data_IF_613161304256
#
_entry.id   IF_613161304256
#
_cell.length_a   1.000
_cell.length_b   1.000
_cell.length_c   1.000
_cell.angle_alpha   90.00
_cell.angle_beta   90.00
_cell.angle_gamma   90.00
#
_symmetry.space_group_name_H-M   'P 1'
#
loop_
_entity.id
_entity.type
_entity.pdbx_description
1 polymer ?
#
# COMPACT_ATOMS: atom_id res chain seq x y z
N UNK A 1 28.08 -18.11 -24.71
CA UNK A 1 28.48 -17.59 -23.56
C UNK A 1 29.37 -18.36 -22.66
N UNK A 2 30.77 -17.85 -22.45
CA UNK A 2 31.97 -18.91 -22.12
C UNK A 2 31.30 -19.16 -20.52
N UNK A 3 31.92 -20.69 -20.59
CA UNK A 3 31.89 -21.24 -19.04
C UNK A 3 32.62 -20.99 -18.40
N UNK A 4 33.48 -19.69 -18.41
CA UNK A 4 34.50 -19.39 -17.55
C UNK A 4 34.57 -18.29 -16.66
N UNK A 5 33.55 -17.79 -16.48
CA UNK A 5 33.38 -16.59 -15.45
C UNK A 5 33.55 -16.40 -14.27
N UNK A 6 35.09 -15.77 -13.80
CA UNK A 6 35.31 -15.58 -12.11
C UNK A 6 34.42 -15.15 -11.24
N UNK A 7 33.49 -14.83 -11.67
CA UNK A 7 32.26 -14.21 -10.72
C UNK A 7 30.89 -14.43 -11.74
N UNK A 8 30.05 -15.28 -10.81
CA UNK A 8 28.87 -15.26 -11.27
C UNK A 8 27.90 -13.96 -10.94
N UNK A 9 27.06 -13.49 -11.54
CA UNK A 9 26.57 -12.37 -10.93
C UNK A 9 25.52 -13.62 -9.81
N UNK A 10 25.55 -13.31 -8.53
CA UNK A 10 24.50 -14.18 -7.98
C UNK A 10 22.91 -14.10 -8.39
N UNK A 11 22.29 -15.52 -8.82
CA UNK A 11 20.99 -15.32 -9.50
C UNK A 11 20.06 -14.84 -8.09
N UNK A 12 19.52 -13.37 -8.67
CA UNK A 12 18.86 -12.81 -7.67
C UNK A 12 17.46 -14.02 -7.73
N UNK A 13 17.22 -14.61 -6.95
CA UNK A 13 16.07 -15.30 -6.67
C UNK A 13 14.45 -14.44 -6.58
N UNK A 14 13.57 -13.94 -7.94
CA UNK A 14 12.75 -13.11 -7.84
C UNK A 14 11.56 -14.09 -7.35
N UNK A 15 11.91 -14.68 -6.02
CA UNK A 15 10.85 -15.30 -5.61
C UNK A 15 9.32 -14.80 -5.01
N UNK A 16 8.15 -14.97 -5.45
CA UNK A 16 6.88 -14.26 -4.93
C UNK A 16 7.54 -13.57 -3.59
N UNK A 17 7.86 -14.08 -2.67
CA UNK A 17 8.17 -13.79 -1.31
C UNK A 17 9.03 -12.68 -1.59
N UNK A 18 9.94 -12.56 -2.27
CA UNK A 18 10.82 -12.22 -2.15
C UNK A 18 10.41 -10.26 -3.03
N UNK A 19 9.63 -10.84 -3.72
CA UNK A 19 9.06 -9.60 -4.34
C UNK A 19 8.13 -9.27 -3.61
N UNK A 20 7.38 -10.04 -2.78
CA UNK A 20 6.36 -9.48 -1.93
C UNK A 20 7.01 -8.44 -0.67
N UNK A 21 8.38 -8.70 -0.66
CA UNK A 21 9.29 -7.64 0.58
C UNK A 21 9.74 -6.73 -0.08
N UNK A 22 10.13 -6.65 -1.60
CA UNK A 22 10.17 -5.52 -2.43
C UNK A 22 9.16 -4.27 -2.29
N UNK A 23 8.14 -5.16 -2.67
CA UNK A 23 6.77 -4.22 -2.53
C UNK A 23 6.35 -3.70 -1.21
N UNK A 24 6.87 -4.18 0.04
CA UNK A 24 6.53 -3.39 1.25
C UNK A 24 7.48 -2.37 1.47
N UNK A 25 9.01 -2.78 0.54
CA UNK A 25 9.97 -1.39 0.94
C UNK A 25 9.60 -0.64 -0.13
N UNK A 26 9.04 -0.84 -1.21
CA UNK A 26 8.40 -0.20 -2.09
C UNK A 26 7.60 0.77 -1.59
N UNK A 27 6.73 0.55 -0.90
CA UNK A 27 5.56 1.04 -0.25
C UNK A 27 5.90 2.07 0.35
N UNK A 28 6.56 1.66 1.58
CA UNK A 28 7.24 2.73 2.41
C UNK A 28 8.68 4.04 2.21
N UNK A 29 9.34 3.34 0.87
CA UNK A 29 9.71 3.98 -0.09
C UNK A 29 8.75 5.44 -0.59
N UNK A 30 8.08 5.31 -1.23
CA UNK A 30 7.33 6.13 -1.68
C UNK A 30 6.70 7.51 -0.42
N UNK A 31 6.36 6.87 0.75
CA UNK A 31 6.57 7.79 2.22
C UNK A 31 7.77 8.26 2.30
N UNK A 32 8.67 8.02 2.33
CA UNK A 32 9.92 8.73 2.41
C UNK A 32 9.95 10.16 1.76
N UNK A 33 9.78 9.73 0.19
CA UNK A 33 9.75 10.64 -0.69
C UNK A 33 8.57 11.57 -0.61
N UNK A 34 7.90 11.52 -0.62
CA UNK A 34 6.33 12.74 0.09
C UNK A 34 6.85 13.55 0.91
N UNK A 35 7.41 12.30 1.92
CA UNK A 35 7.79 13.58 3.89
C UNK A 35 9.01 14.66 3.13
N UNK A 36 10.26 13.97 2.55
CA UNK A 36 11.18 14.69 1.91
C UNK A 36 10.87 15.50 0.97
N UNK A 37 10.33 15.42 -0.03
CA UNK A 37 10.41 16.05 -1.72
C UNK A 37 9.21 16.66 -1.67
N UNK A 38 7.68 16.48 -1.23
CA UNK A 38 6.92 17.36 -1.55
C UNK A 38 6.44 18.45 -0.60
N UNK A 39 7.62 18.35 0.44
CA UNK A 39 7.65 19.67 1.42
C UNK A 39 8.31 20.79 0.35
N UNK A 40 7.75 22.00 0.12
CA UNK A 40 8.33 23.18 -0.46
C UNK A 40 9.12 24.15 1.04
N UNK A 41 10.33 23.80 1.34
CA UNK A 41 10.84 24.45 2.20
C UNK A 41 11.33 23.03 3.52
N UNK A 42 11.08 21.95 2.86
CA UNK A 42 11.89 20.82 3.57
C UNK A 42 12.98 21.13 5.11
N UNK A 43 12.43 21.09 6.21
CA UNK A 43 12.73 21.74 7.84
C UNK A 43 13.56 20.41 7.83
N UNK A 44 13.97 20.72 9.14
CA UNK A 44 14.83 19.45 9.90
C UNK A 44 13.97 17.91 10.41
N UNK A 45 13.30 18.40 10.34
CA UNK A 45 11.47 17.53 11.26
C UNK A 45 11.00 16.43 9.84
N UNK A 46 11.30 17.25 9.08
CA UNK A 46 10.77 16.52 7.52
C UNK A 46 11.82 15.42 7.13
N UNK A 47 13.14 15.52 6.98
CA UNK A 47 14.20 14.92 6.98
C UNK A 47 14.32 14.04 7.91
N UNK A 48 14.31 14.45 9.12
CA UNK A 48 14.04 13.29 10.19
C UNK A 48 12.88 12.08 10.24
N UNK A 49 11.55 12.35 10.16
CA UNK A 49 10.67 11.84 9.67
C UNK A 49 10.72 10.85 8.79
N UNK A 50 11.35 11.03 7.45
CA UNK A 50 11.77 10.51 6.29
C UNK A 50 12.71 9.60 6.78
N UNK A 51 13.87 9.84 7.79
CA UNK A 51 14.79 8.92 7.64
C UNK A 51 14.16 7.66 8.60
N UNK A 52 12.86 8.04 9.57
CA UNK A 52 12.38 7.21 10.38
C UNK A 52 11.62 6.24 9.97
N UNK A 53 11.03 6.67 8.94
CA UNK A 53 10.63 6.19 7.33
C UNK A 53 11.01 4.96 7.06
N UNK A 54 12.22 5.48 6.47
CA UNK A 54 13.03 4.90 5.56
C UNK A 54 13.92 3.48 6.59
N UNK A 55 14.07 3.98 7.57
CA UNK A 55 14.37 3.42 8.63
C UNK A 55 13.52 2.02 8.97
N UNK A 56 12.70 2.57 8.99
CA UNK A 56 11.27 1.61 9.19
C UNK A 56 10.63 0.38 8.20
N UNK A 57 10.79 0.98 6.96
CA UNK A 57 11.03 0.33 5.96
C UNK A 57 12.01 -0.64 5.57
N UNK A 58 13.57 -0.31 6.02
CA UNK A 58 14.53 -1.31 5.65
C UNK A 58 14.67 -2.55 6.85
N UNK A 59 14.41 -1.50 8.02
CA UNK A 59 13.98 -2.81 9.21
C UNK A 59 13.32 -3.99 8.83
N UNK A 60 12.09 -3.84 8.29
CA UNK A 60 11.15 -4.57 7.76
C UNK A 60 11.36 -5.02 7.13
N UNK A 61 11.94 -4.63 5.53
CA UNK A 61 12.75 -5.56 4.65
C UNK A 61 13.84 -6.74 4.94
N UNK A 62 14.81 -6.49 6.27
CA UNK A 62 15.50 -7.04 6.49
C UNK A 62 15.04 -7.72 7.93
N UNK A 63 13.67 -8.10 7.99
CA UNK A 63 13.43 -8.93 9.14
C UNK A 63 13.61 -8.73 10.11
N UNK A 64 13.45 -7.48 10.72
CA UNK A 64 14.31 -6.79 12.49
C UNK A 64 13.57 -7.51 13.36
N UNK A 65 13.52 -8.16 14.35
CA UNK A 65 12.88 -8.29 15.45
C UNK A 65 12.16 -6.82 15.97
N UNK A 66 10.83 -7.23 16.21
CA UNK A 66 9.98 -5.89 16.85
C UNK A 66 9.86 -4.61 15.43
N UNK A 67 10.48 -4.75 14.87
CA UNK A 67 10.21 -3.33 13.51
C UNK A 67 8.83 -3.47 13.27
N UNK A 68 7.92 -4.43 12.89
CA UNK A 68 6.34 -4.56 12.87
C UNK A 68 5.62 -3.55 14.07
N UNK A 69 5.96 -3.73 15.04
CA UNK A 69 5.58 -3.10 16.17
C UNK A 69 6.15 -1.61 16.40
N UNK A 70 7.31 -1.20 16.38
CA UNK A 70 8.25 -0.28 16.03
C UNK A 70 7.77 0.92 15.08
N UNK A 71 7.04 0.33 13.76
CA UNK A 71 6.66 1.21 12.53
C UNK A 71 5.12 1.16 12.76
N UNK A 72 4.16 0.12 13.24
CA UNK A 72 3.02 0.77 13.43
C UNK A 72 2.39 1.36 14.59
N UNK A 73 3.19 1.44 15.66
CA UNK A 73 3.06 2.36 16.54
C UNK A 73 4.20 3.57 17.35
N UNK A 74 5.66 3.10 17.30
CA UNK A 74 6.51 4.32 17.49
C UNK A 74 6.16 5.15 16.50
N UNK A 75 6.50 5.06 15.04
CA UNK A 75 5.93 5.82 14.04
C UNK A 75 5.07 7.09 14.36
N UNK A 76 3.58 6.68 14.49
CA UNK A 76 2.72 7.16 14.60
C UNK A 76 3.33 8.44 16.04
N UNK A 77 3.57 7.32 16.85
CA UNK A 77 3.80 8.14 18.40
C UNK A 77 4.54 9.03 18.10
N UNK A 78 5.63 9.39 17.52
CA UNK A 78 6.49 10.25 17.13
C UNK A 78 5.86 11.47 16.23
N UNK A 79 5.31 10.91 15.47
CA UNK A 79 4.56 12.04 14.49
C UNK A 79 3.69 12.63 15.41
N UNK A 80 2.81 11.97 16.10
CA UNK A 80 2.01 13.00 16.94
C UNK A 80 2.42 13.87 17.84
N UNK A 81 3.33 13.30 18.72
CA UNK A 81 4.20 14.40 19.86
C UNK A 81 4.85 15.33 19.02
N UNK A 82 5.39 15.08 18.37
CA UNK A 82 6.15 16.39 17.36
C UNK A 82 4.95 17.72 16.87
N UNK A 83 3.94 16.82 16.38
CA UNK A 83 2.64 17.94 15.97
C UNK A 83 2.58 18.56 16.65
N UNK A 84 2.03 18.03 18.36
CA UNK A 84 1.92 18.51 19.57
C UNK A 84 2.53 19.73 19.91
N UNK A 85 4.12 19.07 19.98
CA UNK A 85 5.52 20.05 19.94
C UNK A 85 5.34 21.43 19.19
N UNK A 86 5.11 20.88 18.33
CA UNK A 86 5.06 22.23 17.13
C UNK A 86 3.85 22.97 16.96
N UNK A 87 3.11 22.81 17.83
CA UNK A 87 1.89 23.61 17.46
C UNK A 87 0.81 23.21 16.78
N UNK A 88 0.38 22.18 15.48
CA UNK A 88 -0.01 21.91 15.24
C UNK A 88 -0.53 20.73 15.69
N UNK A 89 -1.71 20.93 17.00
CA UNK A 89 -2.16 19.92 17.78
C UNK A 89 -3.65 19.20 17.24
N UNK A 90 -4.33 20.34 16.88
CA UNK A 90 -5.77 19.77 15.80
C UNK A 90 -5.21 19.01 14.69
N UNK A 91 -3.72 18.86 14.08
CA UNK A 91 -3.83 17.78 13.37
C UNK A 91 -3.21 16.63 13.96
N UNK A 92 -2.71 16.55 14.86
CA UNK A 92 -1.89 15.36 15.54
C UNK A 92 -2.93 14.26 15.77
N UNK A 93 -4.42 14.21 15.66
CA UNK A 93 -4.97 13.11 15.35
C UNK A 93 -4.96 12.36 14.02
N UNK A 94 -4.69 13.32 13.37
CA UNK A 94 -3.95 12.31 11.75
C UNK A 94 -2.74 10.98 12.38
N UNK A 95 -2.18 11.13 13.27
CA UNK A 95 -0.96 9.79 13.95
C UNK A 95 -2.07 8.64 14.33
N UNK A 96 -2.90 8.76 14.51
CA UNK A 96 -3.75 7.81 14.67
C UNK A 96 -4.23 6.92 12.98
N UNK A 97 -4.66 7.62 12.27
CA UNK A 97 -4.78 7.73 11.11
C UNK A 97 -3.56 6.60 10.24
N UNK A 98 -2.22 6.77 10.78
CA UNK A 98 -0.99 6.47 10.52
C UNK A 98 -1.24 5.11 11.16
N UNK A 99 -1.63 4.50 11.69
CA UNK A 99 -1.44 3.57 12.72
C UNK A 99 -2.20 2.36 11.82
N UNK A 100 -3.39 2.16 11.13
CA UNK A 100 -3.81 1.29 10.02
C UNK A 100 -2.77 1.58 8.84
N UNK A 101 -2.88 2.91 8.40
CA UNK A 101 -1.88 2.99 6.95
C UNK A 101 -0.13 2.61 7.50
N UNK A 102 0.41 1.97 8.18
CA UNK A 102 1.68 1.80 8.53
C UNK A 102 1.32 -0.03 8.91
N UNK A 103 0.45 0.19 9.83
CA UNK A 103 0.24 -1.09 10.51
C UNK A 103 -0.03 -2.38 9.54
N UNK A 104 -1.09 -2.14 9.02
CA UNK A 104 -1.70 -2.85 7.77
C UNK A 104 -0.38 -3.28 7.11
N UNK A 105 -0.53 -2.73 6.29
CA UNK A 105 1.25 -3.06 4.90
C UNK A 105 2.42 -3.70 5.73
N UNK A 106 3.11 -3.31 7.31
CA UNK A 106 3.66 -3.76 8.36
C UNK A 106 3.68 -5.12 7.96
N UNK A 107 2.42 -5.37 8.40
CA UNK A 107 1.85 -7.28 9.20
C UNK A 107 1.51 -8.14 7.70
N UNK A 108 0.62 -7.44 6.71
CA UNK A 108 0.43 -8.40 5.99
C UNK A 108 1.19 -8.92 5.06
N UNK A 109 2.50 -9.24 4.59
CA UNK A 109 3.61 -10.01 3.92
C UNK A 109 4.02 -10.65 4.96
N UNK A 110 3.91 -10.76 6.67
CA UNK A 110 5.27 -11.35 7.35
C UNK A 110 3.59 -12.25 7.55
N UNK A 111 2.70 -12.39 7.54
CA UNK A 111 1.22 -12.58 8.16
C UNK A 111 1.38 -14.14 6.70
N UNK A 112 1.25 -13.52 5.42
CA UNK A 112 1.01 -14.05 4.31
C UNK A 112 2.14 -15.45 4.35
N UNK A 113 3.55 -14.95 4.95
CA UNK A 113 4.42 -15.96 4.83
C UNK A 113 4.61 -16.73 5.96
N UNK A 114 3.69 -17.15 6.42
CA UNK A 114 3.48 -17.57 8.13
C UNK A 114 4.71 -17.73 8.55
N UNK A 115 4.94 -16.05 9.17
CA UNK A 115 5.96 -15.68 10.25
C UNK A 115 5.71 -16.17 11.41
N UNK A 116 7.06 -17.18 11.97
CA UNK A 116 6.31 -17.82 13.55
C UNK A 116 6.76 -16.53 14.51
N UNK A 117 7.13 -15.52 14.77
CA UNK A 117 7.39 -14.50 15.57
C UNK A 117 5.73 -14.26 15.88
N UNK A 118 5.01 -14.34 14.56
CA UNK A 118 3.65 -13.48 15.34
C UNK A 118 2.73 -14.23 15.85
N UNK A 119 3.53 -16.31 15.98
CA UNK A 119 3.02 -17.00 17.51
C UNK A 119 1.75 -16.75 17.53
N UNK A 120 0.73 -17.35 15.61
CA UNK A 120 -0.39 -17.58 15.47
C UNK A 120 -0.45 -19.70 14.97
N UNK A 121 -0.93 -19.74 14.68
CA UNK A 121 -1.31 -21.04 14.68
C UNK A 121 -2.32 -20.86 13.14
N UNK A 122 -2.50 -22.21 11.96
CA UNK A 122 -2.09 -21.39 10.60
C UNK A 122 -3.44 -20.84 10.64
N UNK A 123 -4.70 -21.40 11.39
CA UNK A 123 -6.37 -21.00 10.86
C UNK A 123 -6.42 -19.73 11.32
N UNK A 124 -5.93 -19.42 12.44
CA UNK A 124 -5.61 -18.02 12.80
C UNK A 124 -5.13 -17.13 12.30
N UNK A 125 -3.89 -17.80 11.88
CA UNK A 125 -3.27 -17.04 10.78
C UNK A 125 -3.83 -16.70 9.39
N UNK A 126 -4.84 -17.96 8.77
CA UNK A 126 -5.38 -17.30 7.58
C UNK A 126 -6.28 -16.44 7.88
N UNK A 127 -7.02 -16.64 8.54
CA UNK A 127 -8.61 -15.65 9.16
C UNK A 127 -8.38 -14.23 9.70
N UNK A 128 -7.21 -14.57 9.86
CA UNK A 128 -6.68 -12.55 10.58
C UNK A 128 -6.13 -12.16 9.17
N UNK A 129 -5.45 -12.70 8.41
CA UNK A 129 -4.61 -12.43 6.96
C UNK A 129 -5.85 -11.61 5.89
N UNK A 130 -6.74 -12.42 6.48
CA UNK A 130 -8.44 -12.11 5.07
C UNK A 130 -8.81 -11.02 5.81
N UNK A 131 -8.84 -10.39 7.11
CA UNK A 131 -9.54 -9.71 7.53
C UNK A 131 -8.36 -7.96 7.28
N UNK A 132 -7.16 -8.74 7.27
CA UNK A 132 -6.43 -7.24 7.47
C UNK A 132 -6.38 -7.05 6.32
N UNK A 133 -6.64 -8.01 4.81
CA UNK A 133 -6.49 -7.58 3.52
C UNK A 133 -7.69 -6.71 3.23
N UNK A 134 -8.73 -7.51 3.69
CA UNK A 134 -10.00 -6.41 3.36
C UNK A 134 -10.06 -4.87 3.83
N UNK A 135 -9.08 -4.91 5.51
CA UNK A 135 -9.07 -3.53 6.10
C UNK A 135 -8.44 -2.47 4.76
N UNK A 136 -6.82 -3.20 4.44
CA UNK A 136 -5.92 -2.88 3.73
C UNK A 136 -6.97 -2.10 2.75
N UNK A 137 -7.51 -2.93 1.97
CA UNK A 137 -8.93 -2.76 0.18
C UNK A 137 -9.15 -1.79 0.57
N UNK A 138 -10.09 -1.84 2.01
CA UNK A 138 -10.93 -0.77 2.19
C UNK A 138 -10.44 1.02 2.84
N UNK A 139 -9.09 0.72 3.38
CA UNK A 139 -8.74 1.73 3.85
C UNK A 139 -7.98 2.20 2.63
N UNK A 140 -6.94 1.89 1.44
CA UNK A 140 -6.48 2.42 0.79
C UNK A 140 -6.94 3.19 -0.16
N UNK A 141 -8.40 1.97 -0.89
CA UNK A 141 -8.84 2.31 -2.02
C UNK A 141 -9.91 3.58 -1.91
N UNK A 142 -10.76 3.50 -0.59
CA UNK A 142 -12.14 3.98 -0.17
C UNK A 142 -11.39 5.58 0.56
N UNK A 143 -10.60 5.20 1.57
CA UNK A 143 -9.99 6.39 2.12
C UNK A 143 -9.26 7.09 2.04
N UNK A 144 -8.65 6.63 1.17
CA UNK A 144 -6.87 7.67 0.90
C UNK A 144 -7.15 7.44 -0.62
N UNK A 145 -7.17 7.05 -1.27
CA UNK A 145 -7.57 7.07 -3.16
C UNK A 145 -9.11 8.29 -3.54
N UNK A 146 -9.91 8.35 -2.44
CA UNK A 146 -11.17 8.90 -2.83
C UNK A 146 -11.43 8.37 -3.92
N UNK A 147 -11.60 7.40 -4.37
CA UNK A 147 -12.15 7.11 -5.87
C UNK A 147 -13.63 6.73 -5.95
N UNK A 148 -14.43 6.88 -5.22
CA UNK A 148 -15.68 7.02 -5.49
C UNK A 148 -16.05 8.33 -6.16
N UNK A 149 -15.93 9.40 -5.42
CA UNK A 149 -16.00 10.52 -5.37
C UNK A 149 -16.06 11.30 -6.62
N UNK A 150 -14.84 10.96 -7.79
CA UNK A 150 -14.20 10.78 -8.90
C UNK A 150 -15.35 10.26 -9.57
N UNK A 151 -15.51 8.60 -9.74
CA UNK A 151 -16.25 7.64 -10.18
C UNK A 151 -17.55 8.48 -10.79
N UNK A 152 -18.67 8.84 -9.40
CA UNK A 152 -20.05 9.30 -9.10
C UNK A 152 -19.93 10.29 -9.82
N UNK A 153 -19.20 11.44 -9.17
CA UNK A 153 -19.73 12.46 -9.18
C UNK A 153 -18.72 13.51 -10.49
N UNK A 154 -18.20 12.98 -10.64
CA UNK A 154 -17.06 13.82 -11.70
C UNK A 154 -15.46 14.32 -11.01
N UNK A 155 -15.82 14.51 -9.15
CA UNK A 155 -15.05 15.73 -8.65
C UNK A 155 -14.03 15.26 -8.02
N UNK A 156 -12.81 15.65 -8.19
CA UNK A 156 -11.45 15.72 -6.83
C UNK A 156 -11.66 16.69 -5.79
N UNK A 157 -11.79 16.32 -4.43
CA UNK A 157 -11.70 17.61 -3.45
C UNK A 157 -10.44 17.39 -2.68
N UNK A 158 -9.58 18.51 -3.38
CA UNK A 158 -7.82 18.72 -2.80
C UNK A 158 -8.38 19.67 -1.44
N UNK A 159 -7.75 19.19 -0.56
CA UNK A 159 -8.30 19.64 1.39
C UNK A 159 -6.69 21.00 1.16
N UNK A 160 -6.22 21.37 0.71
CA UNK A 160 -4.96 21.92 1.40
C UNK A 160 -4.58 23.24 1.89
N UNK A 161 -5.73 23.39 3.12
CA UNK A 161 -5.79 24.23 3.85
C UNK A 161 -6.77 25.10 4.23
N UNK A 162 -7.09 26.39 3.89
CA UNK A 162 -8.32 27.42 4.15
C UNK A 162 -9.00 27.45 3.44
N UNK A 163 -9.17 27.03 1.64
CA UNK A 163 -9.75 26.61 0.20
C UNK A 163 -9.93 25.58 0.06
N UNK A 164 -10.88 25.08 -0.21
CA UNK A 164 -10.71 23.74 -0.74
C UNK A 164 -11.11 24.02 -2.40
N UNK A 165 -10.43 23.06 -2.86
CA UNK A 165 -9.85 23.45 -4.61
C UNK A 165 -10.94 22.25 -4.99
N UNK A 166 -11.87 22.37 -5.56
CA UNK A 166 -12.22 21.27 -6.73
C UNK A 166 -11.89 21.23 -8.15
N UNK A 167 -11.80 20.18 -8.51
CA UNK A 167 -11.08 19.50 -9.39
C UNK A 167 -12.33 19.01 -10.90
N UNK A 168 -12.76 19.44 -11.80
CA UNK A 168 -13.80 18.36 -12.12
C UNK A 168 -12.83 17.47 -13.02
N UNK A 169 -13.33 16.53 -13.52
CA UNK A 169 -12.69 15.75 -14.10
C UNK A 169 -12.99 15.48 -15.16
N UNK A 170 -12.25 15.10 -16.56
CA UNK A 170 -12.89 14.88 -18.16
C UNK A 170 -13.78 13.44 -17.58
N UNK A 171 -14.23 13.41 -19.09
CA UNK A 171 -15.37 11.74 -19.05
C UNK A 171 -14.45 11.02 -19.14
N UNK A 172 -13.73 11.02 -19.38
CA UNK A 172 -12.47 10.03 -20.27
C UNK A 172 -12.02 9.27 -18.45
N UNK A 173 -11.47 10.32 -18.12
CA UNK A 173 -11.09 9.85 -16.74
C UNK A 173 -12.05 9.38 -15.70
N UNK A 174 -13.52 10.02 -15.83
CA UNK A 174 -14.61 9.49 -14.51
C UNK A 174 -14.86 8.35 -15.50
N UNK A 175 -14.57 7.48 -17.01
CA UNK A 175 -15.48 6.38 -17.21
C UNK A 175 -14.30 5.11 -16.53
N UNK A 176 -12.81 5.98 -16.40
CA UNK A 176 -11.54 4.79 -15.73
C UNK A 176 -12.09 4.69 -14.34
N UNK A 177 -12.35 5.76 -13.69
CA UNK A 177 -12.69 5.98 -12.17
C UNK A 177 -13.95 4.87 -12.00
N UNK A 178 -14.80 4.99 -13.17
CA UNK A 178 -15.93 3.61 -12.66
C UNK A 178 -15.42 2.21 -12.67
N UNK A 179 -14.79 2.12 -14.02
CA UNK A 179 -14.07 0.90 -13.79
C UNK A 179 -13.26 0.45 -12.67
N UNK A 180 -12.65 1.50 -12.31
CA UNK A 180 -11.77 1.13 -11.41
C UNK A 180 -12.13 0.79 -10.06
N UNK A 181 -13.62 1.58 -9.59
CA UNK A 181 -14.66 1.27 -8.59
C UNK A 181 -15.26 -0.04 -8.84
N UNK A 182 -15.15 -0.33 -9.84
CA UNK A 182 -16.05 -2.04 -10.25
C UNK A 182 -14.75 -3.02 -9.71
N UNK A 183 -13.88 -2.57 -10.50
CA UNK A 183 -12.51 -3.78 -10.55
C UNK A 183 -12.48 -3.66 -8.14
N UNK A 184 -12.43 -2.64 -7.41
CA UNK A 184 -12.42 -2.42 -6.55
C UNK A 184 -13.52 -3.90 -5.90
N UNK A 185 -14.52 -3.22 -6.10
CA UNK A 185 -15.85 -4.42 -5.37
C UNK A 185 -16.22 -5.72 -5.76
N UNK A 186 -15.40 -5.77 -7.23
CA UNK A 186 -15.18 -7.11 -7.35
C UNK A 186 -13.94 -8.04 -6.69
N UNK A 187 -12.99 -7.41 -6.27
CA UNK A 187 -11.83 -8.00 -6.12
C UNK A 187 -11.92 -8.04 -4.49
N UNK A 188 -12.71 -7.38 -3.58
CA UNK A 188 -13.70 -7.05 -2.21
C UNK A 188 -13.92 -8.28 -1.99
N UNK A 189 -15.04 -8.22 -3.02
CA UNK A 189 -16.24 -9.27 -2.56
C UNK A 189 -15.96 -10.86 -2.91
N UNK A 190 -14.91 -10.85 -4.16
CA UNK A 190 -14.73 -12.32 -4.59
C UNK A 190 -13.34 -12.55 -3.80
N UNK A 191 -12.67 -12.12 -3.17
CA UNK A 191 -11.57 -12.18 -2.20
C UNK A 191 -12.24 -12.96 -1.15
N UNK A 192 -13.27 -11.95 -0.62
CA UNK A 192 -13.81 -12.68 0.86
C UNK A 192 -14.66 -14.02 0.23
N UNK A 193 -15.12 -14.05 -0.58
CA UNK A 193 -16.06 -15.21 -0.70
C UNK A 193 -15.00 -16.56 -1.16
N UNK A 194 -13.77 -16.22 -1.88
CA UNK A 194 -12.98 -17.33 -2.26
C UNK A 194 -11.95 -17.57 -1.36
N UNK A 195 -11.55 -16.92 -0.62
CA UNK A 195 -10.26 -16.68 0.37
C UNK A 195 -10.60 -16.96 1.86
N UNK A 196 -11.85 -16.37 2.11
CA UNK A 196 -12.20 -16.39 3.81
C UNK A 196 -13.65 -17.26 4.01
N UNK A 197 -14.70 -17.45 2.88
CA UNK A 197 -16.01 -18.56 2.74
C UNK A 197 -15.75 -19.65 2.09
N UNK A 198 -14.21 -19.66 1.71
CA UNK A 198 -13.98 -21.13 0.99
C UNK A 198 -14.85 -21.36 -0.16
N UNK A 199 -15.52 -20.20 -0.72
CA UNK A 199 -16.71 -20.74 -2.25
C UNK A 199 -15.70 -20.72 -3.25
N UNK A 200 -15.98 -21.89 -3.60
CA UNK A 200 -15.39 -22.16 -5.49
C UNK A 200 -15.68 -21.32 -6.35
N UNK A 201 -15.61 -20.15 -7.20
CA UNK A 201 -15.86 -19.57 -7.96
C UNK A 201 -15.29 -19.78 -9.44
N UNK A 202 -15.91 -21.05 -9.88
CA UNK A 202 -15.31 -21.22 -11.14
C UNK A 202 -13.47 -21.60 -11.07
N UNK A 203 -12.70 -20.94 -12.55
CA UNK A 203 -11.13 -21.23 -12.40
C UNK A 203 -10.92 -20.16 -11.20
N UNK A 204 -11.82 -19.12 -10.58
CA UNK A 204 -10.83 -17.73 -9.93
C UNK A 204 -10.44 -18.42 -8.76
N UNK A 205 -9.50 -17.88 -8.18
CA UNK A 205 -8.79 -18.07 -6.74
C UNK A 205 -8.60 -16.53 -6.49
N UNK A 206 -8.40 -16.74 -5.20
CA UNK A 206 -7.82 -15.28 -4.14
C UNK A 206 -7.07 -14.06 -4.89
N UNK A 207 -5.82 -14.60 -5.35
CA UNK A 207 -4.94 -13.89 -6.06
C UNK A 207 -5.62 -13.12 -7.57
N UNK A 208 -6.43 -13.28 -8.15
CA UNK A 208 -6.97 -12.96 -9.27
C UNK A 208 -8.17 -11.78 -8.78
N UNK A 209 -8.47 -11.82 -7.51
CA UNK A 209 -9.11 -11.02 -6.87
C UNK A 209 -8.11 -9.46 -6.25
N UNK A 210 -7.35 -9.80 -5.97
CA UNK A 210 -6.10 -8.82 -5.73
C UNK A 210 -5.46 -8.28 -7.04
N UNK A 211 -5.27 -9.27 -7.85
CA UNK A 211 -4.54 -8.42 -9.11
C UNK A 211 -5.90 -7.42 -9.72
N UNK A 212 -7.45 -7.54 -9.81
CA UNK A 212 -8.33 -6.56 -9.75
C UNK A 212 -8.03 -5.22 -8.82
N UNK A 213 -7.72 -5.40 -7.18
CA UNK A 213 -7.06 -4.37 -6.50
C UNK A 213 -5.90 -3.70 -7.17
N UNK A 214 -4.78 -4.38 -7.62
CA UNK A 214 -4.05 -4.20 -7.49
C UNK A 214 -4.23 -2.94 -9.33
N UNK A 215 -5.11 -3.90 -10.09
CA UNK A 215 -5.87 -2.88 -11.22
C UNK A 215 -6.33 -1.70 -10.31
N UNK A 216 -7.48 -1.65 -10.27
CA UNK A 216 -8.26 -0.48 -8.90
C UNK A 216 -7.38 0.87 -8.58
N UNK A 217 -5.38 0.28 -8.33
CA UNK A 217 -4.99 1.30 -7.76
C UNK A 217 -4.25 1.49 -8.82
N UNK A 218 -3.79 1.13 -10.31
CA UNK A 218 -2.68 1.73 -10.87
C UNK A 218 -3.85 2.81 -11.78
N UNK A 219 -5.09 2.22 -12.21
CA UNK A 219 -6.07 3.05 -13.19
C UNK A 219 -6.34 4.39 -11.71
N UNK A 220 -6.55 4.17 -10.76
CA UNK A 220 -6.71 5.61 -9.95
C UNK A 220 -5.97 6.24 -9.66
N UNK A 221 -4.41 6.09 -9.47
CA UNK A 221 -3.00 6.74 -9.39
C UNK A 221 -2.96 7.29 -10.83
N UNK A 222 -3.39 6.67 -11.82
CA UNK A 222 -3.24 7.56 -13.30
C UNK A 222 -4.31 8.62 -13.62
N UNK A 223 -5.78 8.39 -13.00
CA UNK A 223 -6.55 9.70 -12.98
C UNK A 223 -6.16 10.56 -11.92
N UNK A 224 -6.24 10.01 -10.65
CA UNK A 224 -5.26 11.27 -10.01
C UNK A 224 -4.12 12.35 -10.83
N UNK A 225 -2.71 12.03 -10.71
CA UNK A 225 -2.07 12.35 -11.98
C UNK A 225 -2.36 13.39 -12.50
N UNK A 226 -3.22 12.46 -14.15
CA UNK A 226 -3.34 13.24 -14.89
C UNK A 226 -4.38 13.97 -14.72
N UNK A 227 -5.41 14.36 -14.19
CA UNK A 227 -6.30 15.33 -12.91
C UNK A 227 -5.14 16.33 -12.52
N UNK A 228 -4.45 16.65 -11.43
CA UNK A 228 -3.44 17.37 -11.01
C UNK A 228 -1.99 17.77 -11.20
N UNK A 229 -1.63 16.87 -12.15
CA UNK A 229 -0.34 17.01 -12.16
C UNK A 229 0.22 17.68 -13.86
N UNK A 230 -1.00 16.90 -14.63
CA UNK A 230 -1.27 17.44 -16.14
C UNK A 230 -0.48 16.01 -16.97
N UNK A 231 0.34 15.06 -16.29
CA UNK A 231 0.86 13.67 -16.54
C UNK A 231 1.10 12.59 -15.96
N UNK A 232 1.70 11.41 -16.37
CA UNK A 232 2.16 10.29 -15.37
C UNK A 232 3.41 10.58 -15.27
N UNK A 233 4.07 11.39 -16.23
CA UNK A 233 5.85 11.47 -16.20
C UNK A 233 6.23 12.63 -14.86
N UNK A 234 4.64 13.43 -14.39
CA UNK A 234 5.70 14.22 -13.72
C UNK A 234 5.89 13.96 -12.06
N UNK A 235 5.26 12.69 -11.43
CA UNK A 235 5.69 12.08 -10.18
C UNK A 235 5.28 10.86 -10.61
N UNK A 236 6.93 10.57 -10.97
CA UNK A 236 7.26 8.89 -11.36
C UNK A 236 7.55 7.66 -9.83
N UNK A 237 7.44 8.69 -8.23
CA UNK A 237 6.97 7.80 -7.34
C UNK A 237 5.40 7.37 -6.81
N UNK A 238 4.56 8.09 -7.37
CA UNK A 238 3.32 7.57 -7.37
C UNK A 238 3.01 6.06 -7.66
N UNK A 239 3.77 5.97 -9.38
CA UNK A 239 3.91 4.90 -9.78
C UNK A 239 4.79 3.90 -8.97
N UNK A 240 5.54 4.15 -8.43
CA UNK A 240 6.55 3.53 -7.34
C UNK A 240 5.30 2.94 -5.99
N UNK A 241 4.58 3.54 -5.81
CA UNK A 241 3.54 3.49 -4.82
C UNK A 241 2.23 2.38 -5.59
N UNK A 242 2.25 3.01 -6.30
CA UNK A 242 1.01 2.13 -7.70
C UNK A 242 1.14 0.75 -7.23
N UNK A 243 2.37 0.53 -7.95
CA UNK A 243 3.19 -0.70 -7.87
C UNK A 243 2.95 -1.14 -6.59
N UNK A 244 3.89 -0.78 -5.52
CA UNK A 244 4.14 -1.58 -4.48
C UNK A 244 2.62 -1.93 -3.69
N UNK A 245 1.85 -1.14 -3.50
CA UNK A 245 0.71 -1.53 -3.54
C UNK A 245 -0.12 -2.55 -3.83
N UNK A 246 -0.39 -2.97 -5.28
CA UNK A 246 -0.30 -3.65 -6.38
C UNK A 246 0.03 -4.86 -6.03
N UNK A 247 1.22 -4.99 -5.78
CA UNK A 247 2.32 -6.28 -5.48
C UNK A 247 1.86 -6.46 -4.01
N UNK A 248 1.55 -6.06 -3.31
CA UNK A 248 0.67 -6.23 -1.80
C UNK A 248 -0.45 -6.75 -2.03
N UNK A 249 -1.41 -6.46 -2.99
CA UNK A 249 -2.68 -6.90 -3.15
C UNK A 249 -2.38 -8.14 -3.75
N UNK A 250 -1.92 -8.68 -5.12
CA UNK A 250 -1.28 -9.30 -5.57
C UNK A 250 -0.87 -10.74 -5.14
N UNK A 251 0.27 -10.71 -3.93
CA UNK A 251 0.99 -11.27 -3.94
C UNK A 251 0.68 -11.88 -2.24
N UNK A 252 0.11 -11.08 -1.08
CA UNK A 252 -0.54 -11.77 -0.05
C UNK A 252 -1.58 -13.01 -0.22
N UNK A 253 -2.24 -12.71 -1.30
CA UNK A 253 -3.04 -13.87 -1.29
C UNK A 253 -3.05 -15.22 -2.16
N UNK A 254 -1.94 -15.09 -2.94
CA UNK A 254 -1.38 -15.64 -3.71
C UNK A 254 -0.47 -16.31 -2.73
N UNK A 255 0.30 -15.92 -2.11
CA UNK A 255 1.04 -16.76 -1.35
C UNK A 255 0.68 -17.37 0.02
N UNK A 256 -0.36 -16.64 0.84
CA UNK A 256 -1.10 -16.78 1.77
C UNK A 256 -2.54 -18.35 1.60
N UNK A 257 -3.06 -18.20 0.24
CA UNK A 257 -3.97 -19.05 -0.08
C UNK A 257 -3.84 -20.01 -1.34
N UNK A 258 -2.65 -19.94 -1.90
CA UNK A 258 -2.16 -20.71 -2.61
C UNK A 258 -1.32 -21.90 -2.42
N UNK A 259 -0.02 -21.40 -1.20
CA UNK A 259 1.11 -22.24 -0.88
C UNK A 259 2.21 -22.47 -1.95
N UNK A 260 2.95 -22.82 -1.26
CA UNK A 260 4.20 -23.27 -1.97
C UNK A 260 4.63 -24.12 -3.35
N UNK A 261 3.07 -24.37 -3.92
CA UNK A 261 2.82 -25.60 -5.14
C UNK A 261 2.83 -24.52 -5.87
N UNK A 262 3.16 -23.43 -6.22
CA UNK A 262 3.08 -22.81 -7.73
C UNK A 262 4.46 -22.06 -8.11
#
# INVERSE_FOLDING_TARGET
>A
MGEDAMYKIPEIEFSSRFVLKLAQLGFFASFVYWTVSQADGADAADYFMGAMLGAGGLALFLSVPNARLAVTFGLPIIVGVTMIATGNSDEAMWALIMVPMFGIPAYLPDMAMGEQSLGLDDETLSQRTGIFYILFALFFIFLMMGITDIALDGEFYDDEGEESITYEVESTEQTLSQIALAMAVIGIVGFAMTAMMGMELGPARPWHFGALLAGCMVIGSYVFEVTMTGGITENPEEMLWALSIGGIFTLVPCIAYEGSDS
#
